data_IF_482979452744
#
_entry.id   IF_482979452744
#
_cell.length_a   1.000
_cell.length_b   1.000
_cell.length_c   1.000
_cell.angle_alpha   90.00
_cell.angle_beta   90.00
_cell.angle_gamma   90.00
#
_symmetry.space_group_name_H-M   'P 1'
#
loop_
_entity.id
_entity.type
_entity.pdbx_description
1 polymer ?
#
# COMPACT_ATOMS: atom_id res chain seq x y z
N UNK A 1 74.17 43.95 -10.73
CA UNK A 1 73.21 43.94 -9.10
C UNK A 1 71.91 44.78 -9.21
N UNK A 2 71.68 45.43 -10.91
CA UNK A 2 70.54 45.82 -10.54
C UNK A 2 69.10 44.89 -11.25
N UNK A 3 69.38 43.68 -11.92
CA UNK A 3 68.07 42.59 -12.08
C UNK A 3 67.75 41.89 -11.09
N UNK A 4 68.55 41.76 -10.11
CA UNK A 4 67.80 40.94 -8.61
C UNK A 4 66.59 41.89 -8.50
N UNK A 5 66.83 42.56 -8.15
CA UNK A 5 65.27 43.73 -7.59
C UNK A 5 64.04 43.50 -8.44
N UNK A 6 64.11 43.28 -9.64
CA UNK A 6 63.43 43.58 -10.63
C UNK A 6 62.73 42.29 -10.80
N UNK A 7 63.20 41.14 -10.41
CA UNK A 7 62.50 39.56 -10.42
C UNK A 7 61.60 39.37 -8.96
N UNK A 8 62.18 39.76 -8.00
CA UNK A 8 61.57 39.87 -6.45
C UNK A 8 60.34 41.00 -6.69
N UNK A 9 60.15 41.92 -7.16
CA UNK A 9 58.93 43.17 -7.73
C UNK A 9 58.35 42.29 -7.75
N UNK A 10 58.33 41.45 -9.70
CA UNK A 10 57.37 40.75 -10.27
C UNK A 10 57.01 39.81 -9.39
N UNK A 11 57.86 39.15 -8.67
CA UNK A 11 57.15 37.97 -7.69
C UNK A 11 55.94 38.55 -6.65
N UNK A 12 56.34 39.53 -6.23
CA UNK A 12 55.59 40.23 -5.03
C UNK A 12 54.28 40.88 -6.01
N UNK A 13 54.37 41.11 -6.79
CA UNK A 13 53.00 41.65 -7.69
C UNK A 13 51.62 40.56 -8.01
N UNK A 14 53.05 39.01 -8.21
CA UNK A 14 52.33 37.99 -8.52
C UNK A 14 51.66 37.50 -7.51
N UNK A 15 52.53 37.90 -6.58
CA UNK A 15 51.76 36.85 -5.26
C UNK A 15 49.99 37.59 -4.56
N UNK A 16 50.10 38.84 -4.73
CA UNK A 16 49.50 39.82 -4.41
C UNK A 16 48.24 39.64 -5.48
N UNK A 17 48.36 39.82 -6.57
CA UNK A 17 47.39 39.28 -7.69
C UNK A 17 46.77 38.12 -7.22
N UNK A 18 47.68 36.89 -6.93
CA UNK A 18 46.82 35.95 -6.16
C UNK A 18 46.32 35.61 -5.35
N UNK A 19 46.56 36.63 -4.33
CA UNK A 19 46.17 36.75 -2.62
C UNK A 19 44.49 37.49 -3.35
N UNK A 20 44.73 38.14 -3.95
CA UNK A 20 43.07 39.05 -4.27
C UNK A 20 42.31 37.97 -4.97
N UNK A 21 43.28 37.60 -5.82
CA UNK A 21 42.15 36.45 -6.75
C UNK A 21 41.52 35.58 -5.87
N UNK A 22 42.55 34.71 -4.88
CA UNK A 22 41.50 34.01 -3.72
C UNK A 22 40.65 34.25 -3.10
N UNK A 23 41.01 35.74 -2.64
CA UNK A 23 40.10 36.46 -1.77
C UNK A 23 38.67 36.82 -2.45
N UNK A 24 38.57 36.88 -3.71
CA UNK A 24 37.55 37.52 -4.47
C UNK A 24 36.80 36.03 -5.09
N UNK A 25 37.61 35.29 -5.34
CA UNK A 25 37.11 33.61 -4.78
C UNK A 25 36.46 33.40 -3.38
N UNK A 26 37.13 33.39 -2.98
CA UNK A 26 36.43 33.08 -1.73
C UNK A 26 35.17 34.11 -1.22
N UNK A 27 34.90 35.71 -1.39
CA UNK A 27 34.37 35.81 -0.83
C UNK A 27 32.75 35.81 -1.76
N UNK A 28 33.30 35.43 -3.28
CA UNK A 28 31.71 34.66 -4.33
C UNK A 28 31.22 33.81 -3.63
N UNK A 29 31.92 32.56 -2.74
CA UNK A 29 31.18 31.30 -2.31
C UNK A 29 30.56 31.85 -0.94
N UNK A 30 30.90 33.39 -0.20
CA UNK A 30 30.55 33.74 0.82
C UNK A 30 29.23 34.52 0.81
N UNK A 31 29.14 34.87 -0.73
CA UNK A 31 27.72 35.82 -1.09
C UNK A 31 26.44 35.34 -1.87
N UNK A 32 26.65 33.61 -1.93
CA UNK A 32 25.69 32.68 -2.53
C UNK A 32 25.35 31.82 -1.47
N UNK A 33 23.88 31.13 -1.37
CA UNK A 33 23.66 29.70 -0.42
C UNK A 33 24.71 28.55 -1.34
N UNK A 34 25.10 27.05 -0.76
CA UNK A 34 25.75 26.36 -1.94
C UNK A 34 24.51 26.10 -3.01
N UNK A 35 24.97 25.86 -4.12
CA UNK A 35 23.87 25.25 -4.95
C UNK A 35 24.33 23.37 -5.06
N UNK A 36 22.81 22.56 -4.58
CA UNK A 36 23.26 21.17 -4.46
C UNK A 36 23.66 20.87 -5.58
N UNK A 37 24.16 19.78 -5.92
CA UNK A 37 24.30 18.95 -6.93
C UNK A 37 23.33 17.90 -6.35
N UNK A 38 22.38 17.93 -7.63
CA UNK A 38 20.86 16.82 -8.09
C UNK A 38 21.56 15.69 -8.93
N UNK A 39 21.21 14.50 -8.69
CA UNK A 39 21.06 13.41 -9.49
C UNK A 39 20.22 12.55 -9.69
N UNK A 40 19.66 11.73 -11.09
CA UNK A 40 18.66 10.59 -10.66
C UNK A 40 19.29 9.74 -11.66
N UNK A 41 19.64 8.49 -10.89
CA UNK A 41 20.84 7.94 -10.89
C UNK A 41 22.09 8.22 -11.79
N UNK A 42 22.44 8.00 -12.65
CA UNK A 42 23.46 9.04 -13.19
C UNK A 42 23.64 9.97 -13.86
N UNK A 43 22.40 10.63 -13.94
CA UNK A 43 22.18 11.60 -14.44
C UNK A 43 21.97 12.92 -13.71
N UNK A 44 23.01 14.13 -13.96
CA UNK A 44 22.96 15.29 -13.28
C UNK A 44 21.94 16.29 -14.07
N UNK A 45 21.34 16.36 -12.89
CA UNK A 45 19.91 17.81 -13.06
C UNK A 45 20.40 18.81 -13.01
N UNK A 46 19.60 19.87 -13.52
CA UNK A 46 19.73 21.35 -13.48
C UNK A 46 18.74 22.05 -12.33
N UNK A 47 19.40 22.54 -11.74
CA UNK A 47 19.46 23.65 -10.38
C UNK A 47 18.96 24.68 -10.54
N UNK A 48 18.03 25.09 -10.39
CA UNK A 48 18.16 26.64 -10.39
C UNK A 48 17.24 27.25 -8.91
N UNK A 49 18.57 28.33 -8.76
CA UNK A 49 18.47 28.98 -7.20
C UNK A 49 17.62 30.17 -7.32
N UNK A 50 16.61 29.86 -6.59
CA UNK A 50 15.46 30.76 -6.08
C UNK A 50 15.86 31.80 -4.95
N UNK A 51 14.78 31.97 -4.15
CA UNK A 51 14.44 33.14 -3.35
C UNK A 51 15.65 32.51 -1.93
N UNK A 52 16.57 33.40 -1.25
CA UNK A 52 17.45 33.12 -0.15
C UNK A 52 17.57 33.97 0.15
N UNK A 53 18.24 33.66 1.39
CA UNK A 53 18.78 34.76 2.67
C UNK A 53 20.06 34.62 3.11
N UNK A 54 20.97 35.37 2.80
CA UNK A 54 22.80 34.90 2.88
C UNK A 54 23.27 36.42 3.32
N UNK A 55 23.35 36.44 4.35
CA UNK A 55 24.18 38.05 4.86
C UNK A 55 22.21 38.93 5.66
N UNK A 56 21.45 37.86 5.72
CA UNK A 56 20.21 38.92 6.52
C UNK A 56 19.47 39.55 5.33
N UNK A 57 19.86 39.74 4.30
CA UNK A 57 18.91 40.29 3.47
C UNK A 57 18.05 39.18 2.45
N UNK A 58 16.97 39.25 1.93
CA UNK A 58 16.52 38.14 1.37
C UNK A 58 16.52 38.65 -0.47
N UNK A 59 16.90 37.99 -0.92
CA UNK A 59 17.70 38.09 -2.50
C UNK A 59 16.83 37.02 -3.22
N UNK A 60 16.58 37.23 -4.76
CA UNK A 60 15.75 37.05 -6.06
C UNK A 60 14.28 37.01 -5.10
N UNK A 61 13.65 37.57 -6.14
CA UNK A 61 12.21 37.56 -5.87
C UNK A 61 11.45 37.07 -7.02
N UNK A 62 11.85 36.39 -7.72
CA UNK A 62 11.37 35.72 -9.07
C UNK A 62 10.04 34.98 -8.43
N UNK A 63 8.83 35.10 -8.96
CA UNK A 63 7.70 34.12 -8.75
C UNK A 63 8.01 32.52 -8.99
N UNK A 64 7.45 31.83 -7.88
CA UNK A 64 8.52 29.94 -8.53
C UNK A 64 7.71 29.89 -9.93
N UNK A 65 6.39 30.34 -10.02
CA UNK A 65 5.95 30.10 -11.67
C UNK A 65 6.62 30.25 -12.42
N UNK A 66 7.63 31.28 -12.53
CA UNK A 66 8.19 31.67 -13.56
C UNK A 66 9.82 31.06 -13.63
N UNK A 67 10.25 30.84 -12.67
CA UNK A 67 11.64 30.21 -12.26
C UNK A 67 11.18 28.75 -12.94
N UNK A 68 10.11 28.40 -12.50
CA UNK A 68 9.62 26.79 -13.01
C UNK A 68 9.87 26.34 -14.81
N UNK A 69 8.66 27.48 -15.48
CA UNK A 69 8.65 27.68 -16.68
C UNK A 69 9.88 28.04 -17.39
N UNK A 70 10.73 28.88 -16.79
CA UNK A 70 12.05 28.69 -17.06
C UNK A 70 12.75 28.06 -17.23
N UNK A 71 12.95 26.75 -15.93
CA UNK A 71 13.80 26.20 -16.05
C UNK A 71 13.75 24.91 -16.96
N UNK A 72 15.15 24.92 -17.27
CA UNK A 72 15.62 23.58 -18.24
C UNK A 72 15.55 22.02 -17.42
N UNK A 73 13.85 21.64 -17.99
CA UNK A 73 13.60 20.14 -17.50
C UNK A 73 14.99 19.28 -18.57
N UNK A 74 15.19 18.84 -17.10
CA UNK A 74 16.60 17.40 -17.31
C UNK A 74 15.63 16.49 -17.51
N UNK A 75 15.34 15.78 -18.63
CA UNK A 75 14.94 14.46 -18.94
C UNK A 75 15.21 12.90 -18.37
N UNK A 76 14.71 12.47 -17.27
CA UNK A 76 15.64 10.87 -16.24
C UNK A 76 13.96 10.06 -16.50
N UNK A 77 15.11 8.90 -16.11
CA UNK A 77 14.40 7.86 -15.56
C UNK A 77 13.67 7.51 -13.91
N UNK A 78 12.21 7.85 -14.07
CA UNK A 78 11.79 8.19 -12.30
C UNK A 78 12.45 6.98 -11.89
N UNK A 79 12.98 5.48 -12.18
CA UNK A 79 13.10 4.31 -11.26
C UNK A 79 14.31 4.70 -10.98
N UNK A 80 15.03 5.46 -11.04
CA UNK A 80 16.70 5.46 -10.52
C UNK A 80 16.63 6.19 -9.14
N UNK A 81 17.09 6.38 -8.58
CA UNK A 81 17.56 6.90 -7.14
C UNK A 81 17.30 8.95 -7.09
N UNK A 82 16.63 8.97 -6.82
CA UNK A 82 17.26 10.33 -7.07
C UNK A 82 17.85 11.29 -5.56
N UNK A 83 19.14 11.93 -5.87
CA UNK A 83 19.77 12.38 -4.84
C UNK A 83 20.15 13.45 -5.24
N UNK A 84 20.40 14.11 -3.50
CA UNK A 84 20.27 15.87 -3.40
C UNK A 84 21.90 16.10 -2.45
N UNK A 85 22.77 16.21 -2.53
CA UNK A 85 23.81 16.57 -2.53
C UNK A 85 24.37 18.03 -1.92
N UNK A 86 24.65 18.51 -0.92
CA UNK A 86 24.89 20.10 -0.68
C UNK A 86 26.95 19.66 -0.64
N UNK A 87 27.61 20.02 -1.80
CA UNK A 87 29.05 20.75 -2.12
C UNK A 87 29.10 21.84 -1.34
N UNK A 88 29.82 21.70 0.02
CA UNK A 88 30.61 22.67 1.31
C UNK A 88 29.77 22.07 2.63
N UNK A 89 28.99 24.26 2.67
CA UNK A 89 28.38 24.18 3.98
C UNK A 89 27.10 23.27 4.11
N UNK A 90 27.08 22.30 4.96
CA UNK A 90 25.91 21.14 5.01
C UNK A 90 24.61 21.85 5.24
N UNK A 91 23.48 22.12 5.01
CA UNK A 91 22.35 22.55 5.56
C UNK A 91 21.86 21.72 6.90
N UNK A 92 21.66 22.62 8.01
CA UNK A 92 20.98 22.05 9.05
C UNK A 92 19.74 21.68 9.42
N UNK A 93 18.59 21.52 8.06
CA UNK A 93 17.37 21.32 7.60
C UNK A 93 17.35 21.45 6.18
N UNK A 94 16.98 20.42 5.75
CA UNK A 94 16.00 20.00 4.43
C UNK A 94 14.64 19.90 4.28
N UNK A 95 13.83 20.18 3.09
CA UNK A 95 12.80 19.91 3.21
C UNK A 95 12.48 20.17 1.21
N UNK A 96 12.26 19.04 0.64
CA UNK A 96 12.05 18.53 -0.38
C UNK A 96 10.25 18.61 -1.02
N UNK A 97 9.49 19.36 -1.45
CA UNK A 97 8.33 19.67 -1.87
C UNK A 97 8.02 19.43 -3.03
N UNK A 98 7.14 18.72 -3.96
CA UNK A 98 6.50 18.15 -5.39
C UNK A 98 5.81 19.32 -5.43
N UNK A 99 5.91 19.71 -6.49
CA UNK A 99 4.88 20.95 -7.24
C UNK A 99 3.85 20.53 -8.25
N UNK A 100 2.60 20.74 -7.78
CA UNK A 100 1.87 20.52 -9.19
C UNK A 100 2.14 21.67 -10.24
N UNK A 101 2.36 20.90 -11.15
CA UNK A 101 2.45 22.07 -12.55
C UNK A 101 1.31 22.93 -12.80
N UNK A 102 -0.28 22.65 -12.71
CA UNK A 102 -1.38 22.88 -12.48
C UNK A 102 -1.95 23.96 -10.99
N UNK A 103 -1.14 24.33 -10.51
CA UNK A 103 -1.73 24.69 -9.65
C UNK A 103 -0.15 25.31 -8.15
N UNK A 104 -0.95 26.69 -7.46
CA UNK A 104 0.22 26.66 -6.64
C UNK A 104 0.50 25.88 -4.97
N UNK A 105 0.10 24.46 -5.73
CA UNK A 105 0.00 23.41 -4.24
C UNK A 105 1.55 22.80 -4.44
N UNK A 106 1.87 22.79 -3.02
CA UNK A 106 3.17 22.40 -2.64
C UNK A 106 2.94 20.76 -1.74
N UNK A 107 3.27 19.53 -2.42
CA UNK A 107 3.05 19.01 -1.51
C UNK A 107 4.38 18.22 -0.55
N UNK A 108 4.62 18.10 0.35
CA UNK A 108 5.79 17.40 1.22
C UNK A 108 5.72 16.33 0.76
N UNK A 109 7.51 15.90 0.49
CA UNK A 109 7.80 15.00 0.00
C UNK A 109 9.35 14.09 0.63
N UNK A 110 9.70 15.19 1.24
CA UNK A 110 10.83 14.96 2.11
C UNK A 110 11.17 15.99 3.32
N UNK A 111 11.18 15.80 4.35
CA UNK A 111 11.64 16.35 5.34
C UNK A 111 12.72 15.80 6.27
N UNK A 112 13.85 16.64 6.47
CA UNK A 112 15.27 15.92 7.65
C UNK A 112 16.20 17.02 7.81
N UNK A 113 17.30 16.15 8.77
CA UNK A 113 18.47 17.53 9.03
C UNK A 113 19.47 17.29 7.37
N UNK A 114 19.64 16.10 7.13
CA UNK A 114 20.45 15.89 5.45
C UNK A 114 19.69 15.03 4.96
N UNK A 115 19.88 15.06 3.69
CA UNK A 115 19.68 13.49 2.16
C UNK A 115 20.74 13.27 2.05
N UNK A 116 22.10 12.81 2.72
CA UNK A 116 23.05 12.69 2.09
C UNK A 116 22.81 11.21 2.44
N UNK A 117 21.53 10.06 3.24
CA UNK A 117 21.58 9.14 3.39
C UNK A 117 20.51 8.65 2.81
N UNK A 118 19.78 9.48 2.54
CA UNK A 118 18.39 9.37 2.01
C UNK A 118 18.02 8.94 0.89
N UNK A 119 17.33 8.00 0.27
CA UNK A 119 16.89 7.58 -1.20
C UNK A 119 15.76 7.84 -1.20
N UNK A 120 15.25 8.66 -2.14
CA UNK A 120 13.94 9.93 -2.21
C UNK A 120 13.62 9.29 -3.96
N UNK A 121 12.53 8.53 -4.09
CA UNK A 121 12.01 7.78 -4.66
C UNK A 121 11.22 8.56 -5.63
N UNK A 122 11.25 8.65 -7.11
CA UNK A 122 10.22 9.48 -7.55
C UNK A 122 8.77 8.95 -7.68
N UNK A 123 8.14 9.77 -7.95
CA UNK A 123 6.44 9.15 -8.61
C UNK A 123 6.67 8.07 -9.63
N UNK A 124 6.21 7.16 -9.94
CA UNK A 124 6.44 6.29 -11.09
C UNK A 124 5.41 6.84 -12.31
N UNK A 125 4.97 7.60 -12.01
CA UNK A 125 4.21 8.42 -13.23
C UNK A 125 5.06 9.34 -14.48
N UNK A 126 4.73 8.79 -16.07
CA UNK A 126 5.66 9.62 -16.66
C UNK A 126 4.46 11.22 -16.95
N UNK A 127 5.96 12.10 -17.35
CA UNK A 127 5.82 13.24 -17.45
C UNK A 127 6.44 14.55 -16.37
N UNK A 128 6.05 15.28 -16.96
CA UNK A 128 6.66 16.66 -16.40
C UNK A 128 6.95 16.84 -14.78
N UNK A 129 7.35 16.72 -14.09
CA UNK A 129 7.33 16.74 -12.38
C UNK A 129 8.64 18.39 -12.21
N UNK A 130 8.10 19.10 -10.98
CA UNK A 130 9.07 19.78 -10.77
C UNK A 130 9.00 20.11 -8.83
N UNK A 131 10.28 20.29 -8.56
CA UNK A 131 10.58 19.43 -6.89
C UNK A 131 10.86 21.04 -6.63
N UNK A 132 10.48 21.40 -5.61
CA UNK A 132 10.82 22.56 -4.99
C UNK A 132 12.00 22.20 -3.26
N UNK A 133 12.95 22.78 -3.36
CA UNK A 133 14.34 22.21 -1.98
C UNK A 133 14.53 23.43 -1.17
N UNK A 134 14.03 23.23 -0.11
CA UNK A 134 14.14 24.48 0.98
C UNK A 134 15.45 24.20 1.84
N UNK A 135 16.59 24.72 2.36
CA UNK A 135 17.81 24.52 2.89
C UNK A 135 17.68 25.57 3.42
N UNK A 136 18.06 24.88 5.23
CA UNK A 136 18.29 26.10 6.23
C UNK A 136 20.04 25.53 6.74
N UNK A 137 20.26 27.18 6.73
CA UNK A 137 21.88 26.62 6.92
C UNK A 137 22.03 27.34 8.33
N UNK A 138 23.31 27.57 9.31
CA UNK A 138 23.78 27.85 10.56
C UNK A 138 23.68 29.36 10.11
N UNK A 139 23.38 30.11 11.26
CA UNK A 139 23.27 31.54 11.64
C UNK A 139 21.92 32.21 10.96
N UNK A 140 21.07 31.39 10.69
CA UNK A 140 19.57 31.77 9.56
C UNK A 140 19.44 31.95 8.37
N UNK A 141 20.81 31.25 7.64
CA UNK A 141 20.62 31.60 6.22
C UNK A 141 20.06 30.17 6.04
N UNK A 142 18.91 30.64 4.40
CA UNK A 142 18.52 29.98 3.75
C UNK A 142 18.96 29.60 2.20
N UNK A 143 18.13 29.09 1.59
CA UNK A 143 18.31 28.74 0.26
C UNK A 143 17.11 27.79 -0.99
N UNK A 144 16.14 28.49 -1.68
CA UNK A 144 15.28 27.70 -2.09
C UNK A 144 15.80 27.42 -3.63
N UNK A 145 15.80 26.03 -3.59
CA UNK A 145 16.65 25.52 -5.18
C UNK A 145 14.98 25.21 -5.97
N UNK A 146 14.98 25.21 -7.06
CA UNK A 146 14.11 24.32 -8.25
C UNK A 146 14.60 23.91 -9.10
N UNK A 147 13.82 22.18 -8.73
CA UNK A 147 14.58 21.35 -10.19
C UNK A 147 13.24 20.96 -11.09
N UNK A 148 13.37 21.02 -12.00
CA UNK A 148 12.23 20.68 -12.93
C UNK A 148 12.86 19.23 -14.24
N UNK A 149 11.90 18.15 -13.69
CA UNK A 149 12.06 16.99 -14.31
C UNK A 149 11.01 16.35 -15.73
N UNK A 150 11.64 15.95 -16.84
CA UNK A 150 10.83 15.03 -17.28
C UNK A 150 10.75 14.18 -17.38
N UNK A 151 9.73 13.26 -17.01
CA UNK A 151 10.25 11.71 -16.16
C UNK A 151 9.87 11.03 -17.91
N UNK A 152 10.71 10.02 -18.32
CA UNK A 152 10.40 9.41 -19.35
C UNK A 152 9.69 8.13 -18.84
N UNK A 153 8.40 7.61 -20.13
CA UNK A 153 8.03 6.90 -19.72
C UNK A 153 8.81 5.36 -20.62
N UNK A 154 9.38 4.40 -19.07
CA UNK A 154 10.33 3.56 -19.32
C UNK A 154 9.81 2.38 -19.84
N UNK A 155 8.73 1.89 -19.16
CA UNK A 155 7.51 0.62 -19.45
C UNK A 155 6.58 1.15 -19.47
N UNK A 156 5.52 -0.03 -19.79
CA UNK A 156 4.40 0.52 -20.19
C UNK A 156 3.26 0.74 -18.93
N UNK A 157 4.11 -0.38 -18.14
CA UNK A 157 2.78 -0.82 -16.73
C UNK A 157 3.48 -0.14 -15.55
N UNK A 158 4.36 0.83 -15.98
CA UNK A 158 5.43 2.05 -14.66
C UNK A 158 4.62 2.25 -13.47
N UNK A 159 3.63 2.95 -13.98
CA UNK A 159 2.51 3.74 -12.63
C UNK A 159 1.71 2.33 -12.11
N UNK A 160 2.27 1.18 -12.45
CA UNK A 160 1.88 -0.34 -11.34
C UNK A 160 3.06 -0.60 -10.58
N UNK A 161 3.83 -0.09 -10.86
CA UNK A 161 5.41 -0.59 -9.50
C UNK A 161 4.85 -0.34 -8.61
N UNK A 162 5.29 -0.79 -7.94
CA UNK A 162 5.47 -0.16 -6.29
C UNK A 162 5.93 0.67 -5.70
N UNK A 163 5.85 1.40 -5.02
CA UNK A 163 6.23 2.95 -4.15
C UNK A 163 7.03 2.39 -3.20
N UNK A 164 7.13 1.82 -2.84
CA UNK A 164 8.32 1.22 -2.03
C UNK A 164 8.77 0.02 -2.13
N UNK A 165 10.00 -0.26 -2.04
CA UNK A 165 11.26 -1.42 -2.43
C UNK A 165 10.43 -2.50 -1.01
N UNK A 166 10.03 -1.97 -0.06
CA UNK A 166 9.19 -3.16 1.07
C UNK A 166 7.82 -3.60 0.59
N UNK A 167 7.23 -3.22 -0.28
CA UNK A 167 5.91 -3.44 -0.97
C UNK A 167 5.98 -4.17 -2.22
N UNK A 168 4.49 -4.65 -2.52
CA UNK A 168 4.35 -4.99 -4.05
C UNK A 168 3.20 -4.41 -4.62
N UNK A 169 2.97 -4.36 -5.60
CA UNK A 169 1.34 -4.32 -6.46
C UNK A 169 0.90 -5.47 -6.72
N UNK A 170 -0.35 -5.35 -7.89
CA UNK A 170 -0.56 -6.78 -8.06
C UNK A 170 -2.02 -5.73 -9.01
N UNK A 171 -1.33 -6.61 -10.23
CA UNK A 171 -2.36 -6.28 -11.26
C UNK A 171 -3.27 -7.50 -11.77
N UNK A 172 -4.51 -7.68 -11.52
CA UNK A 172 -5.45 -8.83 -11.72
C UNK A 172 -6.14 -8.55 -12.95
N UNK A 173 -6.21 -9.14 -14.02
CA UNK A 173 -7.22 -9.05 -14.99
C UNK A 173 -8.03 -10.12 -15.20
N UNK A 174 -9.29 -10.33 -15.06
CA UNK A 174 -9.81 -11.09 -15.39
C UNK A 174 -11.41 -10.96 -16.47
N UNK A 175 -12.18 -11.80 -17.11
CA UNK A 175 -13.18 -11.63 -17.79
C UNK A 175 -14.56 -11.37 -17.33
N UNK A 176 -14.65 -11.71 -16.12
CA UNK A 176 -15.89 -11.86 -15.11
C UNK A 176 -15.80 -11.14 -14.04
N UNK A 177 -16.78 -10.77 -12.89
CA UNK A 177 -16.81 -10.51 -12.10
C UNK A 177 -16.34 -12.20 -11.23
N UNK A 178 -14.67 -12.26 -11.03
CA UNK A 178 -14.21 -13.32 -10.52
C UNK A 178 -14.40 -12.84 -8.63
N UNK A 179 -14.32 -13.78 -7.94
CA UNK A 179 -14.41 -13.80 -6.64
C UNK A 179 -12.89 -13.18 -6.46
N UNK A 180 -12.57 -12.52 -5.80
CA UNK A 180 -11.28 -11.69 -5.29
C UNK A 180 -10.30 -13.14 -4.70
N UNK A 181 -9.50 -13.59 -5.42
CA UNK A 181 -9.06 -14.92 -4.24
C UNK A 181 -8.35 -14.53 -2.98
N UNK A 182 -7.87 -13.47 -2.94
CA UNK A 182 -7.34 -12.63 -1.56
C UNK A 182 -7.85 -12.29 -0.62
N UNK A 183 -9.29 -12.41 -0.94
CA UNK A 183 -10.51 -11.63 0.31
C UNK A 183 -10.09 -12.43 1.11
N UNK A 184 -9.69 -13.54 1.66
CA UNK A 184 -9.93 -14.31 2.84
C UNK A 184 -8.69 -14.35 3.42
N UNK A 185 -7.73 -13.63 2.80
CA UNK A 185 -6.58 -13.81 3.04
C UNK A 185 -5.85 -12.56 3.57
N UNK A 186 -5.35 -12.63 4.86
CA UNK A 186 -4.61 -11.67 5.93
C UNK A 186 -3.42 -10.95 4.57
N UNK A 187 -3.55 -10.56 3.27
CA UNK A 187 -2.79 -9.33 2.71
C UNK A 187 -2.36 -8.33 2.90
N UNK A 188 -3.99 -7.12 3.61
CA UNK A 188 -4.33 -6.09 3.55
C UNK A 188 -3.62 -5.80 5.01
N UNK A 189 -3.72 -6.21 5.97
CA UNK A 189 -3.43 -5.87 6.73
C UNK A 189 -1.97 -6.26 7.67
N UNK A 190 -0.95 -6.67 7.03
CA UNK A 190 0.35 -7.02 7.17
C UNK A 190 0.62 -7.93 7.01
N UNK A 191 2.26 -8.32 7.03
CA UNK A 191 2.92 -9.96 6.20
C UNK A 191 3.19 -9.34 4.92
N UNK A 192 2.68 -8.73 4.07
CA UNK A 192 2.95 -8.99 2.95
C UNK A 192 1.94 -6.93 2.16
N UNK A 193 3.14 -6.11 2.20
CA UNK A 193 2.19 -4.99 1.56
C UNK A 193 1.74 -4.93 0.30
N UNK A 194 0.21 -5.37 -0.12
CA UNK A 194 0.08 -5.22 -1.45
C UNK A 194 -1.16 -4.02 -1.67
N UNK A 195 -0.59 -3.62 -2.87
CA UNK A 195 -1.35 -2.31 -3.37
C UNK A 195 -2.35 -2.94 -4.66
N UNK A 196 -3.56 -3.16 -4.99
CA UNK A 196 -4.19 -3.69 -6.38
C UNK A 196 -4.97 -2.74 -7.07
N UNK A 197 -4.45 -3.21 -8.67
CA UNK A 197 -5.56 -2.87 -9.58
C UNK A 197 -5.99 -4.05 -10.28
N UNK A 198 -7.56 -4.26 -10.73
CA UNK A 198 -8.59 -4.98 -11.34
C UNK A 198 -8.88 -4.05 -12.47
N UNK A 199 -9.12 -5.26 -13.60
CA UNK A 199 -9.64 -4.62 -14.73
C UNK A 199 -10.35 -5.85 -15.26
N UNK A 200 -11.48 -6.03 -15.75
CA UNK A 200 -12.08 -7.07 -16.53
C UNK A 200 -12.24 -6.97 -18.02
N UNK A 201 -11.16 -5.90 -18.73
CA UNK A 201 -11.40 -6.03 -19.85
C UNK A 201 -9.89 -5.74 -20.05
N UNK A 202 -9.71 -7.04 -20.77
CA UNK A 202 -8.60 -7.84 -21.44
C UNK A 202 -8.21 -6.66 -22.49
N UNK A 203 -8.49 -6.38 -23.22
CA UNK A 203 -8.08 -5.16 -24.48
C UNK A 203 -7.87 -4.10 -24.40
N UNK A 204 -8.53 -3.69 -22.79
CA UNK A 204 -8.29 -2.25 -22.59
C UNK A 204 -6.76 -2.38 -21.64
N UNK A 205 -6.82 -3.53 -20.79
CA UNK A 205 -5.48 -4.04 -19.92
C UNK A 205 -3.92 -3.90 -21.36
N UNK A 206 -4.60 -4.59 -22.45
CA UNK A 206 -3.16 -4.88 -23.41
C UNK A 206 -2.74 -3.97 -24.01
N UNK A 207 -4.01 -2.60 -24.62
CA UNK A 207 -3.94 -1.76 -25.10
C UNK A 207 -3.09 -0.70 -23.29
N UNK A 208 -3.22 -0.46 -22.62
CA UNK A 208 -2.65 0.22 -21.61
C UNK A 208 -1.22 0.15 -21.16
N UNK A 209 -1.16 -1.99 -20.72
CA UNK A 209 -0.18 -2.14 -20.96
C UNK A 209 0.72 -3.14 -21.42
N UNK A 210 1.45 -2.67 -23.06
CA UNK A 210 1.55 -3.80 -23.94
C UNK A 210 2.68 -5.01 -23.80
N UNK A 211 3.41 -4.05 -22.94
CA UNK A 211 4.71 -4.75 -22.75
C UNK A 211 4.71 -6.13 -22.00
N UNK A 212 3.28 -5.90 -20.90
CA UNK A 212 3.08 -7.11 -20.21
C UNK A 212 1.96 -8.64 -20.98
N UNK A 213 2.06 -8.29 -22.05
CA UNK A 213 1.35 -9.32 -23.13
C UNK A 213 0.74 -9.97 -22.63
N UNK A 214 -0.37 -9.16 -22.01
CA UNK A 214 -1.82 -9.82 -21.34
C UNK A 214 -2.34 -10.88 -22.57
N UNK A 215 -2.24 -12.09 -22.48
CA UNK A 215 -3.12 -12.78 -23.39
C UNK A 215 -4.18 -13.89 -22.89
N UNK A 216 -4.30 -13.83 -21.67
CA UNK A 216 -5.02 -14.75 -21.17
C UNK A 216 -6.09 -14.30 -20.25
N UNK A 217 -7.00 -14.51 -19.79
CA UNK A 217 -7.99 -14.23 -18.19
C UNK A 217 -8.47 -16.01 -17.96
N UNK A 218 -7.85 -15.86 -16.45
CA UNK A 218 -7.35 -14.65 -15.54
C UNK A 218 -5.52 -15.09 -15.71
N UNK A 219 -5.86 -13.22 -15.32
CA UNK A 219 -3.54 -13.36 -15.32
C UNK A 219 -3.65 -12.33 -14.05
N UNK A 220 -2.34 -12.69 -13.59
CA UNK A 220 -1.90 -11.81 -12.45
C UNK A 220 -0.25 -11.19 -12.83
N UNK A 221 -0.37 -10.16 -12.20
CA UNK A 221 1.41 -10.06 -12.44
C UNK A 221 1.60 -9.34 -11.28
N UNK A 222 2.69 -9.39 -10.57
CA UNK A 222 3.08 -9.04 -9.17
C UNK A 222 4.37 -8.11 -9.64
N UNK A 223 4.28 -7.18 -9.07
CA UNK A 223 5.50 -5.88 -9.27
C UNK A 223 6.26 -6.01 -8.10
N UNK A 224 7.59 -5.19 -8.02
CA UNK A 224 8.15 -4.90 -6.91
C UNK A 224 8.18 -2.97 -7.62
N UNK A 225 9.20 -2.80 -6.88
CA UNK A 225 9.34 -1.19 -6.84
C UNK A 225 10.50 -1.07 -8.18
N UNK A 226 10.69 -2.35 -9.59
CA UNK A 226 11.51 -1.92 -10.75
C UNK A 226 10.92 -2.48 -11.97
N UNK A 227 10.07 -3.79 -11.66
CA UNK A 227 10.08 -4.46 -12.66
C UNK A 227 8.45 -5.68 -12.53
N UNK A 228 8.19 -6.11 -13.18
CA UNK A 228 7.11 -7.65 -13.16
C UNK A 228 8.12 -8.78 -12.87
N UNK A 229 7.84 -9.30 -11.02
CA UNK A 229 8.81 -10.03 -10.60
C UNK A 229 8.30 -11.45 -10.78
N UNK A 230 6.56 -11.40 -10.57
CA UNK A 230 6.06 -12.35 -10.93
C UNK A 230 4.87 -12.90 -11.96
N UNK A 231 4.25 -13.57 -12.50
CA UNK A 231 3.07 -13.52 -13.51
C UNK A 231 2.69 -14.73 -13.66
N UNK A 232 1.58 -14.94 -13.23
CA UNK A 232 0.77 -16.48 -13.52
C UNK A 232 -0.63 -15.80 -13.69
N UNK A 233 -1.33 -17.10 -14.60
CA UNK A 233 -2.77 -17.30 -14.82
C UNK A 233 -3.31 -18.02 -13.96
N UNK A 234 -2.75 -19.36 -12.99
CA UNK A 234 -3.61 -19.37 -11.57
C UNK A 234 -3.72 -18.66 -10.57
N UNK A 235 -4.29 -18.51 -9.55
CA UNK A 235 -4.18 -18.04 -8.42
C UNK A 235 -3.40 -19.13 -7.49
N UNK A 236 -3.27 -19.77 -7.44
CA UNK A 236 -2.74 -20.72 -6.28
C UNK A 236 -1.40 -20.36 -6.82
N UNK A 237 -0.98 -20.40 -7.94
CA UNK A 237 0.64 -20.05 -7.99
C UNK A 237 1.23 -18.73 -7.51
N UNK A 238 -0.19 -17.75 -7.24
CA UNK A 238 0.32 -16.58 -6.68
C UNK A 238 0.15 -16.51 -5.35
N UNK A 239 -0.85 -17.26 -4.60
CA UNK A 239 -0.85 -17.58 -3.49
C UNK A 239 0.53 -18.56 -2.90
N UNK A 240 0.77 -19.17 -3.53
CA UNK A 240 2.09 -19.95 -3.04
C UNK A 240 3.16 -18.86 -2.82
N UNK A 241 3.59 -17.74 -4.29
CA UNK A 241 4.22 -16.75 -3.85
C UNK A 241 4.16 -15.94 -2.62
N UNK A 242 2.96 -15.50 -2.67
CA UNK A 242 2.81 -14.48 -1.57
C UNK A 242 3.47 -15.37 -0.16
N UNK A 243 2.95 -16.37 0.04
CA UNK A 243 3.09 -17.78 1.13
C UNK A 243 4.44 -17.59 1.46
N UNK A 244 5.30 -17.59 0.25
CA UNK A 244 7.05 -17.82 0.47
C UNK A 244 7.69 -16.12 0.72
N UNK A 245 7.21 -15.42 0.79
CA UNK A 245 7.16 -13.92 0.94
C UNK A 245 7.08 -13.43 2.30
N UNK A 246 5.86 -14.37 3.12
CA UNK A 246 5.30 -13.98 4.13
C UNK A 246 5.66 -13.67 5.65
N UNK A 247 6.27 -12.66 6.02
CA UNK A 247 6.45 -12.14 7.19
C UNK A 247 5.64 -12.49 8.47
N UNK A 248 5.66 -13.12 9.67
CA UNK A 248 4.58 -13.15 10.95
C UNK A 248 4.52 -11.81 11.13
N UNK A 249 3.10 -11.36 11.87
CA UNK A 249 2.84 -10.09 12.04
C UNK A 249 1.45 -10.36 12.71
N UNK A 250 1.11 -9.26 13.87
CA UNK A 250 0.15 -9.05 14.73
C UNK A 250 -0.75 -7.90 14.39
N UNK A 251 -1.87 -8.33 14.27
CA UNK A 251 -3.43 -7.43 13.77
C UNK A 251 -3.80 -7.39 15.59
N UNK A 252 -4.78 -6.75 15.81
CA UNK A 252 -6.36 -6.06 16.18
C UNK A 252 -7.37 -6.35 15.50
N UNK A 253 -7.73 -7.36 16.37
CA UNK A 253 -9.31 -7.83 15.08
C UNK A 253 -10.68 -7.86 15.73
N UNK A 254 -11.79 -7.06 15.21
CA UNK A 254 -12.87 -7.26 16.37
C UNK A 254 -14.01 -7.58 14.93
N UNK A 255 -14.78 -7.98 15.68
CA UNK A 255 -16.05 -8.68 14.62
C UNK A 255 -16.87 -10.00 15.10
N UNK A 256 -18.17 -10.30 14.69
CA UNK A 256 -18.83 -11.19 14.82
C UNK A 256 -17.77 -12.70 14.69
N UNK A 257 -18.21 -12.99 15.75
CA UNK A 257 -17.85 -15.01 15.17
C UNK A 257 -19.09 -15.49 14.03
N UNK A 258 -18.38 -15.51 12.84
CA UNK A 258 -19.22 -16.36 11.70
C UNK A 258 -19.05 -17.48 11.75
N UNK A 259 -18.13 -18.41 12.36
CA UNK A 259 -17.89 -19.52 12.07
C UNK A 259 -17.41 -20.61 13.08
N UNK A 260 -17.77 -21.49 13.56
CA UNK A 260 -16.74 -22.37 14.63
C UNK A 260 -16.69 -23.80 14.32
N UNK A 261 -15.82 -24.19 14.12
CA UNK A 261 -15.50 -25.78 13.53
C UNK A 261 -14.66 -26.31 14.77
N UNK A 262 -15.63 -26.71 16.08
CA UNK A 262 -15.36 -27.13 17.38
C UNK A 262 -14.31 -28.54 17.19
N UNK A 263 -13.63 -28.81 15.75
CA UNK A 263 -13.30 -30.33 15.50
C UNK A 263 -12.05 -29.77 15.20
N UNK A 264 -11.39 -28.93 14.33
CA UNK A 264 -9.92 -28.41 13.99
C UNK A 264 -10.00 -27.04 15.24
N UNK A 265 -10.67 -26.83 16.10
CA UNK A 265 -10.80 -25.76 16.79
C UNK A 265 -10.94 -24.32 16.06
N UNK A 266 -11.30 -24.15 14.99
CA UNK A 266 -11.12 -22.96 14.23
C UNK A 266 -12.64 -22.20 14.19
N UNK A 267 -12.34 -20.97 13.66
CA UNK A 267 -13.33 -19.64 14.71
C UNK A 267 -13.15 -19.09 13.11
N UNK A 268 -13.98 -18.63 12.63
CA UNK A 268 -14.26 -17.17 11.88
C UNK A 268 -14.66 -15.98 12.48
N UNK A 269 -13.95 -15.07 12.19
CA UNK A 269 -14.27 -13.85 12.64
C UNK A 269 -13.87 -12.69 12.03
N UNK A 270 -15.10 -11.60 11.43
CA UNK A 270 -14.65 -10.55 10.54
C UNK A 270 -13.88 -11.20 9.27
N UNK A 271 -14.16 -12.72 8.38
CA UNK A 271 -13.80 -13.16 7.58
C UNK A 271 -12.48 -13.83 7.84
N UNK A 272 -11.92 -13.40 8.45
CA UNK A 272 -10.78 -14.50 9.05
C UNK A 272 -10.88 -15.90 9.78
N UNK A 273 -10.20 -16.92 9.67
CA UNK A 273 -9.71 -18.15 9.73
C UNK A 273 -9.15 -17.91 11.28
N UNK A 274 -9.07 -18.60 12.08
CA UNK A 274 -8.43 -18.58 13.70
C UNK A 274 -8.32 -19.67 14.00
N UNK A 275 -7.35 -20.28 14.65
CA UNK A 275 -7.15 -21.38 15.52
C UNK A 275 -7.02 -20.53 16.85
N UNK A 276 -8.14 -21.08 17.72
CA UNK A 276 -8.28 -20.86 19.58
C UNK A 276 -8.56 -22.06 20.28
N UNK A 277 -7.58 -22.63 21.29
CA UNK A 277 -7.76 -23.49 22.29
C UNK A 277 -9.41 -23.13 23.04
N UNK A 278 -9.54 -21.50 23.52
CA UNK A 278 -10.67 -21.19 23.77
C UNK A 278 -12.54 -21.84 23.21
N UNK A 279 -12.44 -22.16 22.08
CA UNK A 279 -13.07 -22.00 21.22
C UNK A 279 -14.58 -22.75 22.05
N UNK A 280 -14.26 -23.75 22.67
CA UNK A 280 -15.86 -24.31 23.78
C UNK A 280 -16.33 -23.12 24.53
N UNK A 281 -15.85 -22.05 24.79
CA UNK A 281 -16.46 -20.65 25.33
C UNK A 281 -16.83 -19.92 24.56
N UNK A 282 -16.99 -20.16 23.01
CA UNK A 282 -17.11 -18.90 21.85
C UNK A 282 -18.39 -19.66 21.64
N UNK A 283 -19.50 -18.32 20.97
CA UNK A 283 -20.70 -18.97 20.53
C UNK A 283 -20.98 -18.24 18.83
N UNK A 284 -22.00 -18.73 17.50
CA UNK A 284 -21.75 -18.16 17.06
C UNK A 284 -22.33 -16.29 17.21
N UNK A 285 -22.37 -15.55 16.54
CA UNK A 285 -22.56 -14.18 16.82
C UNK A 285 -22.51 -13.25 17.98
N UNK A 286 -21.60 -14.55 18.50
CA UNK A 286 -20.19 -13.03 19.72
C UNK A 286 -19.58 -11.60 19.22
N UNK A 287 -19.97 -10.86 19.25
CA UNK A 287 -18.89 -10.07 19.16
C UNK A 287 -17.76 -9.97 19.85
N UNK A 288 -16.34 -10.28 19.13
CA UNK A 288 -15.01 -10.58 19.70
C UNK A 288 -14.35 -9.61 19.67
N UNK A 289 -13.53 -9.14 20.43
CA UNK A 289 -12.45 -8.31 20.47
C UNK A 289 -10.68 -9.55 20.42
N UNK A 290 -10.05 -9.35 19.59
CA UNK A 290 -8.84 -10.35 19.51
C UNK A 290 -7.36 -9.82 19.06
N UNK A 291 -6.58 -10.34 19.89
CA UNK A 291 -5.18 -9.87 19.36
C UNK A 291 -4.57 -11.42 19.41
N UNK A 292 -4.15 -10.90 17.74
CA UNK A 292 -3.51 -12.34 16.74
C UNK A 292 -2.83 -11.85 16.29
N UNK A 293 -1.53 -12.97 16.07
CA UNK A 293 -0.66 -13.25 15.20
C UNK A 293 -0.53 -14.57 14.21
N UNK A 294 -0.52 -13.78 13.16
CA UNK A 294 -0.02 -15.04 12.08
C UNK A 294 0.63 -15.52 12.19
N UNK A 295 1.25 -16.50 11.93
CA UNK A 295 2.36 -17.37 11.82
C UNK A 295 2.64 -17.75 10.32
N UNK A 296 1.45 -18.15 9.48
CA UNK A 296 1.60 -18.47 8.26
C UNK A 296 0.21 -17.92 7.81
N UNK A 297 0.22 -17.47 6.00
CA UNK A 297 -0.76 -16.45 5.59
C UNK A 297 -1.83 -17.23 5.37
N UNK A 298 -2.16 -19.25 4.63
CA UNK A 298 -3.17 -19.70 4.27
C UNK A 298 -3.94 -20.87 5.65
N UNK A 299 -2.65 -21.16 6.20
CA UNK A 299 -3.00 -21.60 7.24
C UNK A 299 -3.38 -21.33 9.02
N UNK A 300 -4.83 -21.51 9.25
CA UNK A 300 -5.28 -20.77 10.43
C UNK A 300 -5.00 -21.68 11.44
N UNK A 301 -4.56 -22.83 11.85
CA UNK A 301 -4.07 -23.81 12.16
C UNK A 301 -2.36 -23.00 13.12
N UNK A 302 -1.89 -22.22 12.65
CA UNK A 302 -0.69 -21.78 12.42
C UNK A 302 -0.71 -20.10 12.75
N UNK A 303 -2.04 -19.63 13.93
CA UNK A 303 -2.19 -18.36 14.05
C UNK A 303 -2.53 -18.34 15.93
N UNK A 304 -1.75 -17.69 16.24
CA UNK A 304 -1.56 -17.41 17.79
C UNK A 304 -2.39 -16.62 18.51
N UNK A 305 -3.67 -16.79 18.78
CA UNK A 305 -4.53 -15.83 19.33
C UNK A 305 -3.66 -15.30 21.11
N UNK A 306 -3.29 -14.13 21.04
CA UNK A 306 -3.07 -14.24 22.24
C UNK A 306 -3.79 -13.46 23.15
N UNK A 307 -4.92 -13.04 22.96
CA UNK A 307 -5.79 -12.70 23.73
C UNK A 307 -7.48 -12.64 23.12
N UNK A 308 -8.44 -12.72 24.09
CA UNK A 308 -9.85 -12.81 23.22
C UNK A 308 -10.86 -12.51 24.05
N UNK A 309 -11.09 -11.38 24.23
CA UNK A 309 -12.48 -11.00 24.99
C UNK A 309 -14.22 -11.03 24.04
N UNK A 310 -15.24 -11.39 24.77
CA UNK A 310 -16.12 -11.48 24.38
C UNK A 310 -16.76 -9.77 24.69
N UNK A 311 -17.00 -9.34 23.74
CA UNK A 311 -17.71 -7.67 24.18
C UNK A 311 -18.90 -7.58 23.97
N UNK A 312 -19.44 -8.84 22.90
CA UNK A 312 -20.93 -8.47 23.02
C UNK A 312 -21.49 -9.88 23.03
N UNK A 313 -22.59 -11.20 23.98
CA UNK A 313 -23.14 -12.08 23.86
C UNK A 313 -23.71 -12.09 22.45
N UNK A 314 -24.33 -13.46 22.33
CA UNK A 314 -25.07 -13.38 21.02
C UNK A 314 -26.53 -13.37 20.70
N UNK A 315 -26.84 -13.19 19.47
CA UNK A 315 -28.29 -13.11 19.73
C UNK A 315 -29.39 -13.90 20.32
N UNK A 316 -30.05 -13.56 20.95
CA UNK A 316 -31.10 -14.97 21.94
C UNK A 316 -31.67 -15.67 20.72
N UNK A 317 -32.22 -15.30 19.71
CA UNK A 317 -32.66 -15.82 18.71
C UNK A 317 -31.41 -17.11 18.13
N UNK A 318 -30.10 -17.22 18.42
CA UNK A 318 -29.55 -17.64 17.95
C UNK A 318 -29.03 -18.87 18.89
N UNK A 319 -29.55 -18.45 20.17
CA UNK A 319 -29.34 -19.61 21.22
C UNK A 319 -31.12 -20.66 21.34
N UNK A 320 -32.05 -19.89 20.80
CA UNK A 320 -33.87 -20.88 21.12
C UNK A 320 -33.04 -22.31 19.74
N UNK A 321 -33.59 -23.38 20.95
CA UNK A 321 -34.15 -24.15 20.40
C UNK A 321 -34.51 -25.06 18.92
N UNK A 322 -35.80 -24.31 18.77
CA UNK A 322 -36.75 -23.94 17.79
C UNK A 322 -35.66 -23.54 16.33
N UNK A 323 -35.17 -23.13 16.16
CA UNK A 323 -34.08 -23.17 14.78
C UNK A 323 -33.29 -24.30 14.65
N UNK A 324 -32.69 -24.89 15.92
CA UNK A 324 -31.92 -26.45 15.43
C UNK A 324 -32.55 -27.47 14.35
N UNK A 325 -31.82 -27.89 14.13
CA UNK A 325 -32.50 -29.41 13.21
C UNK A 325 -32.77 -30.27 14.19
N UNK A 326 -33.59 -30.81 13.97
CA UNK A 326 -35.00 -31.94 14.63
C UNK A 326 -34.26 -33.35 14.66
N UNK A 327 -33.39 -33.64 13.77
CA UNK A 327 -32.31 -34.70 13.66
C UNK A 327 -30.96 -34.65 13.64
N UNK A 328 -30.00 -35.49 14.04
CA UNK A 328 -28.38 -35.51 14.10
C UNK A 328 -28.15 -35.54 12.67
N UNK A 329 -28.73 -35.96 11.44
CA UNK A 329 -28.18 -36.12 9.93
C UNK A 329 -28.83 -35.16 9.48
N UNK A 330 -29.51 -34.08 9.59
CA UNK A 330 -29.53 -33.20 9.43
C UNK A 330 -29.04 -31.30 9.95
N UNK A 331 -29.16 -30.59 8.91
CA UNK A 331 -28.83 -29.11 9.45
C UNK A 331 -30.37 -28.49 9.17
N UNK A 332 -30.18 -27.65 10.11
CA UNK A 332 -31.50 -26.34 9.69
C UNK A 332 -31.03 -25.30 9.88
N UNK A 333 -31.08 -24.57 8.41
CA UNK A 333 -30.82 -23.42 7.63
C UNK A 333 -31.66 -21.98 7.86
N UNK A 334 -31.47 -21.50 8.64
CA UNK A 334 -32.43 -20.17 9.51
C UNK A 334 -32.31 -19.20 8.03
N UNK A 335 -32.77 -18.90 7.37
CA UNK A 335 -32.72 -17.26 6.60
C UNK A 335 -33.53 -16.22 7.86
N UNK A 336 -32.56 -15.19 7.61
CA UNK A 336 -32.74 -14.09 8.62
C UNK A 336 -32.89 -12.38 7.71
N UNK A 337 -33.73 -12.15 7.32
CA UNK A 337 -33.64 -10.86 6.50
C UNK A 337 -34.97 -10.26 6.05
N UNK A 338 -35.67 -9.88 4.51
CA UNK A 338 -36.27 -9.26 3.97
C UNK A 338 -36.90 -10.69 2.75
N UNK A 339 -37.88 -10.51 2.35
CA UNK A 339 -38.04 -11.18 0.63
C UNK A 339 -37.28 -11.36 0.20
N UNK A 340 -36.75 -10.35 -0.49
CA UNK A 340 -35.73 -10.38 -1.76
C UNK A 340 -34.67 -10.91 -1.21
N UNK A 341 -34.18 -10.79 0.03
CA UNK A 341 -33.46 -11.28 0.48
C UNK A 341 -33.20 -13.12 0.80
N UNK A 342 -34.34 -13.89 1.32
CA UNK A 342 -35.03 -14.77 1.51
C UNK A 342 -35.33 -15.65 0.25
N UNK A 343 -35.73 -15.31 -0.99
CA UNK A 343 -36.09 -15.59 -2.09
C UNK A 343 -35.20 -17.27 -2.56
N UNK A 344 -33.69 -17.07 -2.53
CA UNK A 344 -33.06 -18.41 -3.03
C UNK A 344 -33.79 -19.38 -1.91
N UNK A 345 -33.44 -18.98 -0.66
CA UNK A 345 -34.20 -20.46 0.05
C UNK A 345 -35.45 -20.62 0.03
N UNK A 346 -36.08 -20.13 -0.54
CA UNK A 346 -37.79 -20.26 -1.19
C UNK A 346 -37.95 -21.12 -1.99
N UNK A 347 -36.82 -21.37 -3.25
CA UNK A 347 -36.87 -21.65 -4.12
C UNK A 347 -36.76 -23.78 -4.24
N UNK A 348 -37.60 -24.34 -4.75
CA UNK A 348 -37.71 -25.83 -4.16
C UNK A 348 -36.39 -27.22 -4.81
N UNK A 349 -35.85 -25.97 -5.72
CA UNK A 349 -34.29 -26.47 -6.31
C UNK A 349 -32.82 -26.45 -5.06
N UNK A 350 -33.38 -25.78 -3.85
CA UNK A 350 -32.91 -25.45 -2.81
C UNK A 350 -32.89 -26.95 -2.23
N UNK A 351 -33.72 -27.39 -1.84
CA UNK A 351 -34.25 -28.67 -0.88
C UNK A 351 -34.08 -29.59 -2.05
N UNK A 352 -33.82 -29.27 -3.24
CA UNK A 352 -33.84 -30.88 -4.33
C UNK A 352 -32.45 -31.00 -3.88
N UNK A 353 -31.48 -30.10 -4.06
CA UNK A 353 -29.92 -30.09 -3.92
C UNK A 353 -29.57 -30.57 -2.41
N UNK A 354 -30.15 -29.93 -1.36
CA UNK A 354 -29.77 -30.60 -0.13
C UNK A 354 -30.91 -30.97 0.39
N UNK A 355 -30.87 -32.38 0.33
CA UNK A 355 -32.19 -33.08 0.69
C UNK A 355 -32.34 -33.37 2.70
N UNK A 356 -30.93 -33.12 3.02
CA UNK A 356 -30.52 -33.10 4.42
C UNK A 356 -30.76 -31.91 4.94
N UNK A 357 -31.29 -30.68 4.92
CA UNK A 357 -31.24 -28.86 5.16
C UNK A 357 -32.87 -28.92 5.77
N UNK A 358 -33.12 -28.86 6.69
CA UNK A 358 -34.36 -28.14 7.32
C UNK A 358 -34.47 -26.50 7.03
N UNK A 359 -34.65 -25.85 5.93
CA UNK A 359 -34.69 -24.84 5.82
C UNK A 359 -36.27 -23.55 6.37
N UNK A 360 -35.93 -22.65 7.22
CA UNK A 360 -36.33 -21.85 7.98
C UNK A 360 -36.62 -20.43 7.94
N UNK A 361 -37.71 -19.62 7.96
CA UNK A 361 -37.54 -18.14 8.01
C UNK A 361 -37.55 -17.50 9.15
N UNK A 362 -36.79 -16.22 9.28
CA UNK A 362 -36.92 -15.03 10.89
C UNK A 362 -36.97 -13.68 9.82
N UNK A 363 -38.16 -12.79 9.75
CA UNK A 363 -38.18 -11.70 8.97
C UNK A 363 -37.49 -10.34 10.02
N UNK A 364 -36.43 -9.69 9.77
CA UNK A 364 -35.92 -8.54 10.16
C UNK A 364 -34.52 -9.03 9.79
N UNK A 365 -34.03 -8.01 11.25
CA UNK A 365 -32.31 -8.24 11.10
C UNK A 365 -31.91 -8.85 12.56
N UNK A 366 -30.39 -9.25 12.52
CA UNK A 366 -30.15 -9.87 13.73
C UNK A 366 -29.00 -9.08 14.02
N UNK A 367 -28.77 -7.97 15.02
CA UNK A 367 -28.11 -7.22 15.58
C UNK A 367 -26.66 -7.92 15.96
N UNK A 368 -25.43 -8.35 16.04
CA UNK A 368 -24.87 -7.53 15.19
C UNK A 368 -24.72 -8.10 13.39
N UNK A 369 -25.01 -9.45 13.60
CA UNK A 369 -25.55 -10.27 11.98
C UNK A 369 -25.62 -9.01 10.91
N UNK A 370 -26.83 -8.91 11.35
CA UNK A 370 -28.06 -7.79 10.25
C UNK A 370 -28.44 -9.32 9.41
N UNK A 371 -28.95 -9.04 8.15
CA UNK A 371 -29.41 -10.28 7.13
C UNK A 371 -28.42 -11.16 6.75
N UNK A 372 -28.94 -12.20 7.46
CA UNK A 372 -28.06 -13.47 7.26
C UNK A 372 -28.88 -14.80 6.96
N UNK A 373 -27.91 -16.16 6.36
CA UNK A 373 -28.19 -17.00 6.54
C UNK A 373 -27.49 -17.71 7.77
N UNK A 374 -28.42 -18.90 8.62
CA UNK A 374 -27.14 -19.20 9.63
C UNK A 374 -28.01 -20.74 9.80
N UNK A 375 -26.78 -21.90 9.58
CA UNK A 375 -26.68 -23.20 9.75
C UNK A 375 -26.52 -23.19 11.40
N UNK A 376 -27.75 -23.98 11.85
CA UNK A 376 -27.64 -24.84 12.83
C UNK A 376 -27.40 -26.78 12.47
N UNK A 377 -26.57 -26.85 13.60
CA UNK A 377 -26.68 -28.63 14.05
C UNK A 377 -28.09 -29.34 14.77
N UNK A 378 -27.99 -30.10 15.71
CA UNK A 378 -28.95 -30.47 16.96
C UNK A 378 -28.50 -29.60 17.56
N UNK A 379 -27.28 -29.18 17.92
CA UNK A 379 -26.46 -28.74 19.14
C UNK A 379 -26.46 -27.08 19.10
N UNK A 380 -26.03 -26.65 18.42
CA UNK A 380 -26.05 -24.69 18.33
C UNK A 380 -26.02 -24.57 16.70
N UNK A 381 -25.70 -23.18 16.51
CA UNK A 381 -25.60 -22.67 15.55
C UNK A 381 -24.08 -22.72 15.12
N UNK A 382 -23.38 -23.10 13.90
CA UNK A 382 -22.27 -23.21 13.41
C UNK A 382 -21.60 -22.27 12.73
N UNK A 383 -22.28 -21.99 11.94
CA UNK A 383 -22.26 -20.91 10.59
C UNK A 383 -23.07 -19.98 10.11
N UNK A 384 -22.44 -18.80 9.83
CA UNK A 384 -23.56 -17.69 9.25
C UNK A 384 -22.85 -16.96 8.16
N UNK A 385 -23.38 -16.32 7.20
CA UNK A 385 -22.95 -15.67 6.19
C UNK A 385 -23.90 -14.73 5.47
N UNK A 386 -23.73 -13.84 4.98
CA UNK A 386 -24.48 -12.75 4.05
C UNK A 386 -24.96 -13.00 2.65
N UNK A 387 -23.85 -14.45 2.53
CA UNK A 387 -24.14 -14.74 0.75
C UNK A 387 -24.66 -15.88 0.54
N UNK A 388 -26.03 -16.19 -0.17
CA UNK A 388 -26.00 -17.81 -0.42
C UNK A 388 -25.08 -18.19 -1.46
N UNK A 389 -24.47 -17.88 -2.06
CA UNK A 389 -23.56 -18.53 -2.73
C UNK A 389 -22.70 -19.25 -1.45
N UNK A 390 -21.94 -18.54 -0.39
CA UNK A 390 -20.97 -18.73 1.05
C UNK A 390 -21.83 -20.08 1.32
N UNK A 391 -23.06 -20.06 1.61
CA UNK A 391 -23.86 -20.62 2.18
C UNK A 391 -24.20 -22.21 1.41
N UNK A 392 -24.35 -21.88 0.18
CA UNK A 392 -24.22 -23.51 -0.65
C UNK A 392 -22.93 -23.76 -0.99
N UNK A 393 -21.93 -23.29 -0.69
CA UNK A 393 -20.52 -23.80 -1.30
C UNK A 393 -20.07 -24.75 0.80
N UNK A 394 -20.70 -23.73 1.75
CA UNK A 394 -20.31 -24.44 2.53
C UNK A 394 -20.88 -25.92 2.88
N UNK A 395 -22.66 -25.88 2.74
CA UNK A 395 -23.15 -27.23 2.46
C UNK A 395 -22.37 -28.18 1.75
N UNK A 396 -22.39 -27.62 0.88
CA UNK A 396 -20.82 -28.84 -0.13
C UNK A 396 -20.39 -29.38 0.51
N UNK A 397 -19.45 -28.57 1.17
CA UNK A 397 -17.91 -29.13 1.93
C UNK A 397 -17.82 -29.70 2.77
N UNK A 398 -19.73 -29.84 3.63
CA UNK A 398 -19.63 -30.25 4.86
C UNK A 398 -20.85 -31.37 4.85
N UNK A 399 -20.91 -31.78 4.38
CA UNK A 399 -22.18 -32.83 4.33
C UNK A 399 -21.93 -33.95 5.20
N UNK A 400 -23.49 -33.80 5.85
CA UNK A 400 -23.88 -35.14 6.80
C UNK A 400 -23.82 -36.63 6.38
N UNK A 401 -22.53 -37.12 7.01
CA UNK A 401 -22.85 -38.49 6.50
C UNK A 401 -23.74 -39.34 7.31
#
# INVERSE_FOLDING_TARGET
>A
MKIRKWIWGIGIVIALGLMVGLDGYKAHKEEHPPIPHVTVGSTEVNVTLGEFKWNGELMNDQEQTEIVADAKATTVNPLEDFKIEFNGEQPTYVRVMMLDPLSKEEFPFFEGATTNDQIIYLPNEPGFQAYKIKANFQEGRKGTYYVALEKEKVVSYQELLSEDSFSYSILYVSENEYADPFSNLPLGYGGVPISGMRTSDINSAQQQYPDLNITKSPSFYIFDDKEVIFQSNNSEEIIEYFVSKFEPFEIENYGPVMKIDRLNKIINVGGYEFYTEDIENLKLGQEVHMKVKFNHMTDPTQTEVQTLTVELEPPEELLDEQWRSTSPDKYSVLGIGDGAFLDPLSNPKFTDQFPDVEVKFHTGDLYPLGYTFVVFTQKEAIYATYNYDDLVKYLEEHPLK
#
